data_IF_551264742587
#
_entry.id   IF_551264742587
#
_cell.length_a   1.000
_cell.length_b   1.000
_cell.length_c   1.000
_cell.angle_alpha   90.00
_cell.angle_beta   90.00
_cell.angle_gamma   90.00
#
_symmetry.space_group_name_H-M   'P 1'
#
loop_
_entity.id
_entity.type
_entity.pdbx_description
1 polymer ?
#
# COMPACT_ATOMS: atom_id res chain seq x y z
N UNK A 1 -30.45 5.74 -15.06
CA UNK A 1 -30.87 5.09 -13.68
C UNK A 1 -29.87 6.32 -13.00
N UNK A 2 -30.41 6.92 -11.98
CA UNK A 2 -29.68 7.36 -10.44
C UNK A 2 -28.53 6.52 -10.26
N UNK A 3 -27.70 7.17 -9.86
CA UNK A 3 -26.31 6.70 -8.87
C UNK A 3 -26.98 6.40 -7.79
N UNK A 4 -26.50 5.40 -7.25
CA UNK A 4 -26.93 5.17 -5.76
C UNK A 4 -26.28 6.49 -4.84
N UNK A 5 -26.39 6.47 -3.54
CA UNK A 5 -26.44 7.90 -2.75
C UNK A 5 -24.87 7.36 -2.67
N UNK A 6 -23.87 6.33 -1.75
CA UNK A 6 -23.04 5.37 -1.24
C UNK A 6 -21.82 6.46 -2.96
N UNK A 7 -22.36 5.90 -3.63
CA UNK A 7 -21.23 5.98 -4.39
C UNK A 7 -21.44 7.41 -4.90
N UNK A 8 -22.33 8.69 -4.75
CA UNK A 8 -22.08 9.79 -5.18
C UNK A 8 -21.78 10.70 -3.85
N UNK A 9 -21.78 10.15 -2.69
CA UNK A 9 -21.04 10.43 -1.35
C UNK A 9 -19.71 10.66 -0.96
N UNK A 10 -19.21 9.01 -1.46
CA UNK A 10 -17.97 8.51 -1.98
C UNK A 10 -17.45 10.15 -2.78
N UNK A 11 -17.76 10.00 -4.10
CA UNK A 11 -16.82 10.65 -5.09
C UNK A 11 -16.88 11.92 -5.02
N UNK A 12 -17.98 12.64 -3.86
CA UNK A 12 -18.39 14.09 -3.70
C UNK A 12 -16.89 14.15 -2.13
N UNK A 13 -16.45 12.99 -1.76
CA UNK A 13 -15.89 12.99 -0.59
C UNK A 13 -16.68 13.41 0.49
N UNK A 14 -18.09 13.49 0.63
CA UNK A 14 -19.16 13.78 1.53
C UNK A 14 -19.26 12.66 3.00
N UNK A 15 -18.59 11.47 2.28
CA UNK A 15 -18.88 10.51 3.33
C UNK A 15 -17.35 9.75 3.68
N UNK A 16 -16.99 9.56 4.77
CA UNK A 16 -16.04 8.64 5.24
C UNK A 16 -15.97 7.62 4.28
N UNK A 17 -14.63 7.14 4.18
CA UNK A 17 -14.03 5.82 4.13
C UNK A 17 -13.99 4.98 4.63
N UNK A 18 -14.21 4.93 6.27
CA UNK A 18 -14.51 4.07 6.63
C UNK A 18 -15.82 3.38 6.93
N UNK A 19 -16.93 4.25 6.84
CA UNK A 19 -17.98 4.01 6.61
C UNK A 19 -18.28 3.29 5.28
N UNK A 20 -18.30 3.93 4.23
CA UNK A 20 -17.70 3.11 2.73
C UNK A 20 -17.74 1.67 3.05
N UNK A 21 -16.38 2.12 3.57
CA UNK A 21 -16.13 0.54 3.77
C UNK A 21 -16.61 -0.68 4.37
N UNK A 22 -17.36 -0.32 5.67
CA UNK A 22 -17.95 -1.11 6.44
C UNK A 22 -19.21 -0.93 5.74
N UNK A 23 -20.03 -0.67 4.75
CA UNK A 23 -21.24 -0.48 3.95
C UNK A 23 -20.93 -1.24 3.48
N UNK A 24 -19.64 -1.40 1.88
CA UNK A 24 -19.15 -2.08 1.28
C UNK A 24 -18.80 -3.64 2.01
N UNK A 25 -18.58 -4.11 3.18
CA UNK A 25 -18.28 -4.99 3.79
C UNK A 25 -19.66 -6.25 4.16
N UNK A 26 -20.73 -5.11 4.07
CA UNK A 26 -21.87 -5.42 4.09
C UNK A 26 -22.73 -6.73 2.91
N UNK A 27 -22.27 -5.45 2.10
CA UNK A 27 -22.29 -5.92 0.48
C UNK A 27 -21.73 -7.13 -0.05
N UNK A 28 -20.27 -6.92 0.06
CA UNK A 28 -18.93 -8.21 -0.10
C UNK A 28 -19.62 -9.56 0.52
N UNK A 29 -20.77 -9.75 1.82
CA UNK A 29 -21.06 -11.12 2.41
C UNK A 29 -21.49 -11.76 1.62
N UNK A 30 -22.50 -11.73 1.03
CA UNK A 30 -23.35 -12.23 0.05
C UNK A 30 -22.34 -13.35 -1.06
N UNK A 31 -21.66 -12.56 -1.20
CA UNK A 31 -20.45 -13.80 -2.47
C UNK A 31 -19.70 -14.66 -2.15
N UNK A 32 -19.43 -14.88 -0.69
CA UNK A 32 -18.93 -15.86 0.28
C UNK A 32 -17.58 -15.96 -0.32
N UNK A 33 -16.87 -15.23 -0.86
CA UNK A 33 -15.42 -15.03 -1.54
C UNK A 33 -14.21 -13.99 -0.03
N UNK A 34 -13.59 -15.51 0.47
CA UNK A 34 -13.02 -15.12 1.47
C UNK A 34 -11.42 -14.19 0.96
N UNK A 35 -11.22 -13.93 -0.11
CA UNK A 35 -10.12 -12.92 -0.33
C UNK A 35 -10.34 -11.71 -0.18
N UNK A 36 -11.82 -11.51 -0.76
CA UNK A 36 -12.66 -10.10 -1.14
C UNK A 36 -12.66 -9.60 0.38
N UNK A 37 -13.60 -10.65 1.30
CA UNK A 37 -13.88 -10.46 2.81
C UNK A 37 -12.35 -9.91 3.93
N UNK A 38 -11.46 -10.66 3.30
CA UNK A 38 -9.90 -10.69 4.05
C UNK A 38 -9.64 -9.43 3.46
N UNK A 39 -9.15 -8.82 2.52
CA UNK A 39 -8.82 -7.12 1.65
C UNK A 39 -9.90 -6.37 3.02
N UNK A 40 -10.98 -6.05 2.64
CA UNK A 40 -11.90 -5.26 3.30
C UNK A 40 -12.00 -5.42 4.83
N UNK A 41 -11.83 -6.28 5.53
CA UNK A 41 -11.38 -6.64 7.02
C UNK A 41 -10.15 -5.96 7.61
N UNK A 42 -8.88 -6.13 6.40
CA UNK A 42 -7.34 -5.52 6.49
C UNK A 42 -7.63 -4.21 6.25
N UNK A 43 -8.46 -3.85 5.88
CA UNK A 43 -8.21 -2.44 5.07
C UNK A 43 -9.13 -1.53 6.38
N UNK A 44 -10.16 -1.93 7.10
CA UNK A 44 -10.63 -1.77 8.40
C UNK A 44 -9.69 -1.46 9.76
N UNK A 45 -9.20 -3.12 9.72
CA UNK A 45 -9.01 -3.36 11.01
C UNK A 45 -7.30 -3.18 10.77
N UNK A 46 -6.56 -2.80 9.75
CA UNK A 46 -5.30 -3.43 9.92
C UNK A 46 -4.62 -4.72 9.35
N UNK A 47 -3.73 -4.85 8.48
CA UNK A 47 -3.11 -5.93 8.49
C UNK A 47 -2.35 -6.99 9.35
N UNK A 48 -2.09 -7.86 9.63
CA UNK A 48 -1.35 -8.78 10.00
C UNK A 48 0.00 -8.98 10.17
N UNK A 49 0.76 -9.01 10.81
CA UNK A 49 2.23 -9.32 10.94
C UNK A 49 2.51 -10.01 9.42
N UNK A 50 1.69 -11.04 9.46
CA UNK A 50 2.26 -12.18 8.76
C UNK A 50 1.68 -12.56 7.69
N UNK A 51 0.33 -10.77 7.08
CA UNK A 51 0.04 -10.88 5.98
C UNK A 51 0.54 -10.12 5.49
N UNK A 52 0.59 -11.09 3.92
CA UNK A 52 0.98 -9.92 2.64
C UNK A 52 0.41 -8.69 2.54
N UNK A 53 0.58 -7.84 2.25
CA UNK A 53 -0.05 -6.55 2.35
C UNK A 53 0.08 -5.77 0.98
N UNK A 54 -0.90 -5.72 0.37
CA UNK A 54 -0.55 -4.93 -1.06
C UNK A 54 0.32 -3.78 -0.99
N UNK A 55 0.89 -3.59 -2.72
CA UNK A 55 2.30 -2.96 -3.20
C UNK A 55 2.23 -1.51 -2.67
N UNK A 56 0.68 -1.16 -2.77
CA UNK A 56 0.59 0.01 -2.49
C UNK A 56 0.30 0.98 -0.98
N UNK A 57 0.16 -0.36 0.18
CA UNK A 57 1.08 0.32 1.59
C UNK A 57 2.46 0.08 1.52
N UNK A 58 3.20 -0.15 0.44
CA UNK A 58 4.62 -0.23 0.79
C UNK A 58 5.26 1.13 -0.22
N UNK A 59 5.94 1.92 0.76
CA UNK A 59 6.23 3.35 0.35
C UNK A 59 8.12 3.33 0.06
N UNK A 60 9.01 3.62 -0.40
CA UNK A 60 10.48 4.26 -0.65
C UNK A 60 10.37 5.44 0.16
N UNK A 61 11.47 5.30 0.85
CA UNK A 61 12.03 6.30 1.73
C UNK A 61 13.09 6.74 1.21
N UNK A 62 13.56 7.95 2.06
CA UNK A 62 15.35 8.24 1.97
C UNK A 62 15.87 8.42 3.25
N UNK A 63 16.52 7.51 3.14
CA UNK A 63 17.90 7.05 4.33
C UNK A 63 18.37 8.70 4.25
N UNK A 64 18.08 9.30 5.70
CA UNK A 64 18.42 10.45 6.25
C UNK A 64 19.44 10.34 7.74
N UNK A 65 20.01 11.18 7.98
CA UNK A 65 21.16 10.62 9.16
C UNK A 65 21.71 11.57 9.32
N UNK A 66 22.32 11.46 10.62
CA UNK A 66 24.05 12.12 10.77
C UNK A 66 24.90 11.75 11.17
N UNK A 67 25.87 11.97 10.51
CA UNK A 67 27.35 11.26 11.07
C UNK A 67 28.29 11.76 11.05
N UNK A 68 30.00 11.36 11.46
CA UNK A 68 30.90 12.04 11.71
C UNK A 68 32.05 11.20 10.78
N UNK A 69 33.36 11.98 9.91
CA UNK A 69 34.03 12.23 9.04
C UNK A 69 35.29 12.24 9.77
N UNK A 70 36.19 11.61 9.98
CA UNK A 70 37.47 11.58 10.47
C UNK A 70 38.08 11.02 11.44
N UNK A 71 38.97 11.77 11.77
CA UNK A 71 39.80 11.11 13.30
C UNK A 71 38.93 11.29 14.34
N UNK A 72 39.16 10.60 15.41
CA UNK A 72 39.37 11.43 16.97
C UNK A 72 39.45 12.83 17.30
N UNK A 73 40.71 13.32 16.78
CA UNK A 73 41.09 14.41 16.87
C UNK A 73 40.92 15.63 16.08
N UNK A 74 40.46 15.16 15.18
CA UNK A 74 39.92 16.37 13.48
C UNK A 74 39.07 15.57 13.14
N UNK A 75 37.50 15.85 13.19
CA UNK A 75 36.48 15.30 12.22
C UNK A 75 35.59 16.21 11.93
N UNK A 76 34.76 16.18 10.73
CA UNK A 76 33.68 16.95 10.37
C UNK A 76 32.45 16.03 10.32
N UNK A 77 31.25 17.22 10.73
CA UNK A 77 30.18 16.87 11.26
C UNK A 77 29.26 16.95 10.24
N UNK A 78 28.49 15.84 10.07
CA UNK A 78 27.20 16.62 9.17
C UNK A 78 25.66 15.70 9.99
N UNK A 79 25.32 16.51 10.08
CA UNK A 79 23.64 16.99 10.63
C UNK A 79 22.30 16.99 9.42
N UNK A 80 21.70 15.10 9.66
CA UNK A 80 20.46 15.22 8.96
C UNK A 80 20.57 15.18 7.79
N UNK A 81 21.31 14.85 7.05
CA UNK A 81 21.90 14.44 5.63
C UNK A 81 21.71 13.33 4.57
N UNK A 82 21.41 13.34 3.87
CA UNK A 82 21.24 12.16 2.91
C UNK A 82 22.57 11.08 3.22
N UNK A 83 22.10 9.96 3.68
CA UNK A 83 23.21 9.09 3.30
C UNK A 83 23.23 7.81 2.43
N UNK A 84 24.63 7.93 1.67
CA UNK A 84 24.55 7.31 0.39
C UNK A 84 24.49 5.58 0.63
N UNK A 85 23.88 4.60 0.04
CA UNK A 85 23.91 3.42 0.26
C UNK A 85 25.16 3.04 -1.03
N UNK A 86 25.97 3.40 -1.16
CA UNK A 86 27.11 2.89 -2.48
C UNK A 86 26.42 1.83 -3.39
N UNK A 87 27.40 0.68 -2.82
CA UNK A 87 27.21 -0.41 -3.76
C UNK A 87 26.43 -1.52 -3.32
N UNK A 88 25.21 -0.97 -2.22
CA UNK A 88 24.90 -1.85 -1.19
C UNK A 88 23.56 -2.90 -2.57
N UNK A 89 23.65 -3.84 -2.72
CA UNK A 89 22.56 -4.63 -3.25
C UNK A 89 21.13 -4.26 -3.44
N UNK A 90 20.77 -4.04 -4.39
CA UNK A 90 19.02 -3.84 -4.54
C UNK A 90 18.12 -4.55 -3.48
N UNK A 91 18.58 -5.73 -3.47
CA UNK A 91 16.88 -6.27 -2.38
C UNK A 91 17.17 -5.51 -1.16
N UNK A 92 18.80 -5.81 -0.37
CA UNK A 92 19.46 -4.95 0.75
C UNK A 92 18.66 -3.64 1.13
N UNK A 93 19.01 -2.77 -0.06
CA UNK A 93 18.15 -1.75 -0.64
C UNK A 93 16.85 -1.44 0.06
N UNK A 94 16.13 -2.17 -0.73
CA UNK A 94 14.44 -1.99 -0.75
C UNK A 94 14.23 -2.67 0.84
N UNK A 95 14.98 -3.70 1.17
CA UNK A 95 14.14 -4.11 3.14
C UNK A 95 14.60 -3.05 3.68
N UNK A 96 15.71 -2.22 3.52
CA UNK A 96 15.99 -0.87 4.34
C UNK A 96 15.60 0.29 4.12
N UNK A 97 14.55 0.75 2.88
CA UNK A 97 14.38 1.36 2.43
C UNK A 97 12.55 2.07 2.31
N UNK A 98 12.36 0.65 1.92
CA UNK A 98 10.93 0.60 2.06
C UNK A 98 10.16 0.51 3.53
N UNK A 99 9.44 1.15 3.62
CA UNK A 99 8.50 1.39 4.72
C UNK A 99 6.67 0.85 4.81
N UNK A 100 6.72 -0.31 5.44
CA UNK A 100 5.28 -1.05 5.37
C UNK A 100 4.07 0.07 6.29
N UNK A 101 2.94 0.18 5.61
CA UNK A 101 1.57 0.57 6.45
C UNK A 101 0.21 -0.21 6.53
N UNK A 102 0.69 -1.13 7.41
CA UNK A 102 0.12 -1.85 8.31
C UNK A 102 -1.43 -1.41 9.13
N UNK A 103 -1.48 -0.29 9.37
CA UNK A 103 -2.57 0.12 10.17
C UNK A 103 -3.79 -0.11 9.03
N UNK A 104 -4.89 0.04 10.13
CA UNK A 104 -6.41 0.69 9.09
C UNK A 104 -6.41 1.79 8.94
N UNK A 105 -7.42 1.84 7.99
CA UNK A 105 -7.68 3.31 7.30
C UNK A 105 -7.70 4.70 8.23
N UNK A 106 -8.78 3.75 9.16
CA UNK A 106 -8.69 5.48 10.44
C UNK A 106 -7.53 5.60 11.16
N UNK A 107 -6.17 4.84 11.57
CA UNK A 107 -5.43 4.93 12.05
C UNK A 107 -4.36 5.86 11.03
N UNK A 108 -4.42 5.47 9.65
CA UNK A 108 -3.64 6.10 8.86
C UNK A 108 -3.96 7.99 8.63
N UNK A 109 -5.60 8.20 8.69
CA UNK A 109 -6.16 9.23 8.59
C UNK A 109 -5.37 10.05 9.92
N UNK A 110 -5.42 9.70 10.89
CA UNK A 110 -5.17 10.04 12.60
C UNK A 110 -3.45 10.26 12.35
N UNK A 111 -2.79 9.38 11.79
CA UNK A 111 -1.58 9.77 11.22
C UNK A 111 -1.09 11.18 10.71
N UNK A 112 -1.92 10.63 9.45
CA UNK A 112 -1.49 12.17 8.38
C UNK A 112 -1.84 13.87 9.32
N UNK A 113 -3.07 13.88 9.68
CA UNK A 113 -3.43 14.55 10.41
C UNK A 113 -2.46 15.44 11.85
N UNK A 114 -1.71 14.09 12.39
CA UNK A 114 -1.13 14.64 12.86
C UNK A 114 0.21 14.99 12.80
N UNK A 115 0.71 14.07 11.62
CA UNK A 115 1.77 14.87 10.60
C UNK A 115 1.90 15.99 10.01
N UNK A 116 0.61 16.74 9.39
CA UNK A 116 0.58 17.87 8.74
C UNK A 116 0.23 18.91 9.44
N UNK A 117 -0.26 18.68 11.01
CA UNK A 117 -0.33 19.60 11.98
C UNK A 117 0.93 19.79 12.81
N UNK A 118 2.11 18.69 13.26
CA UNK A 118 2.92 18.77 14.14
C UNK A 118 4.43 18.77 13.39
N UNK A 119 4.66 19.39 12.66
CA UNK A 119 5.85 18.96 11.97
C UNK A 119 6.85 17.58 12.56
N UNK A 120 6.03 16.54 12.25
CA UNK A 120 6.47 14.86 13.03
C UNK A 120 7.14 14.36 11.91
N UNK A 121 8.07 14.20 12.03
CA UNK A 121 8.97 13.54 10.95
C UNK A 121 8.36 11.79 10.77
N UNK A 122 8.01 11.22 9.85
CA UNK A 122 7.53 10.20 9.31
C UNK A 122 8.15 9.24 8.69
N UNK A 123 8.67 7.93 9.52
CA UNK A 123 10.05 6.83 9.09
C UNK A 123 10.01 6.01 9.76
N UNK A 124 10.96 5.52 9.47
CA UNK A 124 11.67 3.73 9.74
C UNK A 124 12.73 4.36 10.32
N UNK A 125 12.80 4.45 12.04
CA UNK A 125 14.34 4.23 12.57
C UNK A 125 15.13 3.41 12.15
N UNK A 126 16.81 3.64 11.52
CA UNK A 126 17.86 2.06 11.46
C UNK A 126 18.05 1.90 12.70
N UNK A 127 18.02 0.81 13.45
CA UNK A 127 18.72 0.38 14.53
C UNK A 127 20.37 0.26 14.71
N UNK A 128 20.91 1.22 15.38
CA UNK A 128 22.65 1.20 15.25
C UNK A 128 23.34 -0.24 14.85
N UNK A 129 23.09 -1.04 14.68
CA UNK A 129 23.69 -2.49 14.89
C UNK A 129 23.31 -2.55 12.96
N UNK A 130 22.72 -1.79 12.37
CA UNK A 130 22.97 -1.67 10.77
C UNK A 130 23.53 -0.31 9.71
N UNK A 131 24.15 0.22 10.70
CA UNK A 131 25.32 1.35 10.69
C UNK A 131 26.98 0.42 9.88
N UNK A 132 27.81 -0.21 10.50
CA UNK A 132 28.42 -0.93 9.77
C UNK A 132 27.78 -1.55 8.66
N UNK A 133 26.88 -1.86 8.28
CA UNK A 133 26.53 -2.29 6.92
C UNK A 133 26.29 -1.39 6.08
N UNK A 134 26.04 -0.06 6.76
CA UNK A 134 26.05 1.03 5.61
C UNK A 134 27.39 1.66 5.19
N UNK A 135 28.03 1.67 6.10
CA UNK A 135 29.65 2.04 6.14
C UNK A 135 30.36 1.22 5.18
N UNK A 136 30.27 -0.12 5.80
CA UNK A 136 30.79 -1.22 4.62
C UNK A 136 30.90 -1.12 3.10
N UNK A 137 29.48 -0.94 2.59
CA UNK A 137 28.64 -0.24 1.48
C UNK A 137 29.58 1.05 0.84
N UNK A 138 29.19 1.64 1.49
CA UNK A 138 30.12 2.95 1.16
C UNK A 138 31.54 3.22 0.73
N UNK A 139 32.28 2.14 1.37
CA UNK A 139 33.77 1.92 1.69
C UNK A 139 34.20 2.90 2.20
N UNK A 140 33.69 3.52 3.16
CA UNK A 140 34.19 4.83 3.89
C UNK A 140 34.59 4.37 5.30
N UNK A 141 35.58 3.95 5.78
CA UNK A 141 36.27 3.59 7.15
C UNK A 141 36.16 4.37 8.19
N UNK A 142 36.58 6.05 7.80
CA UNK A 142 36.00 6.74 8.27
C UNK A 142 34.91 7.45 8.85
N UNK A 143 33.81 7.06 7.96
CA UNK A 143 32.11 7.63 8.45
C UNK A 143 31.80 6.39 9.67
N UNK A 144 31.63 7.10 10.80
CA UNK A 144 30.66 6.72 11.72
C UNK A 144 29.17 7.64 11.72
N UNK A 145 28.52 6.76 11.60
CA UNK A 145 26.91 7.04 11.75
C UNK A 145 26.45 7.21 13.11
N UNK A 146 26.05 8.29 13.54
CA UNK A 146 25.28 8.56 14.57
C UNK A 146 23.60 7.96 15.00
N UNK A 147 23.21 8.64 14.02
CA UNK A 147 21.60 8.84 13.64
C UNK A 147 21.33 7.98 12.06
N UNK A 148 19.91 7.08 12.07
CA UNK A 148 20.26 6.91 10.52
C UNK A 148 18.26 7.05 10.95
N UNK A 149 17.56 7.45 9.96
CA UNK A 149 16.12 7.02 9.92
C UNK A 149 15.88 7.01 8.22
N UNK A 150 14.58 6.33 8.08
CA UNK A 150 14.34 6.26 6.60
C UNK A 150 13.29 7.28 6.43
N UNK A 151 12.81 8.53 5.98
CA UNK A 151 11.96 9.23 6.24
C UNK A 151 11.26 9.17 5.18
N UNK A 152 10.01 9.34 5.55
CA UNK A 152 8.71 9.50 4.66
C UNK A 152 7.76 10.29 4.25
N UNK A 153 7.50 11.18 3.13
CA UNK A 153 6.33 11.63 3.05
C UNK A 153 5.11 11.67 3.09
N UNK A 154 5.20 12.87 4.29
CA UNK A 154 2.86 12.43 4.61
C UNK A 154 1.89 12.17 3.58
N UNK A 155 2.61 12.76 2.18
CA UNK A 155 1.75 12.76 0.91
C UNK A 155 2.02 11.24 0.58
N UNK A 156 2.82 10.48 0.96
CA UNK A 156 2.21 9.16 0.80
C UNK A 156 1.08 8.05 1.24
N UNK A 157 0.99 8.37 2.60
CA UNK A 157 -0.12 8.30 3.62
C UNK A 157 -1.22 8.96 2.74
N UNK A 158 -1.54 10.05 1.97
CA UNK A 158 -2.96 10.42 1.69
C UNK A 158 -2.84 10.02 0.15
N UNK A 159 -1.61 9.33 -0.87
CA UNK A 159 -2.10 8.62 -1.93
C UNK A 159 -1.96 7.16 -1.40
N UNK A 160 -1.83 6.17 -0.80
CA UNK A 160 -2.11 5.03 0.12
C UNK A 160 -3.67 5.10 0.15
N UNK A 161 -4.20 6.15 0.91
CA UNK A 161 -5.92 6.45 1.64
C UNK A 161 -6.57 6.63 0.12
N UNK A 162 -6.26 7.52 -1.17
CA UNK A 162 -6.66 8.45 -1.90
C UNK A 162 -6.47 6.46 -3.03
N UNK A 163 -5.58 5.71 -2.98
CA UNK A 163 -5.71 4.40 -3.60
C UNK A 163 -7.12 3.51 -3.13
N UNK A 164 -7.13 3.35 -2.01
CA UNK A 164 -8.16 2.72 -1.01
C UNK A 164 -9.53 2.89 -1.66
N UNK A 165 -9.53 4.41 -1.69
CA UNK A 165 -10.67 5.20 -1.87
C UNK A 165 -11.60 4.77 -3.24
N UNK A 166 -10.34 5.08 -4.32
CA UNK A 166 -10.54 4.72 -5.46
C UNK A 166 -11.01 3.28 -5.47
N UNK A 167 -10.13 2.07 -5.53
CA UNK A 167 -10.64 1.07 -5.31
C UNK A 167 -11.67 0.23 -4.79
N UNK A 168 -12.10 0.90 -4.03
CA UNK A 168 -13.42 0.86 -2.69
C UNK A 168 -14.52 1.37 -4.05
N UNK A 169 -14.47 2.60 -5.00
CA UNK A 169 -14.96 3.40 -5.74
C UNK A 169 -15.58 2.49 -7.12
N UNK A 170 -13.91 1.80 -7.17
CA UNK A 170 -14.57 1.00 -8.42
C UNK A 170 -15.22 -0.07 -8.05
N UNK A 171 -15.42 -1.21 -7.15
CA UNK A 171 -15.83 -1.98 -6.71
C UNK A 171 -17.19 -1.18 -6.55
N UNK A 172 -17.47 -0.76 -5.59
CA UNK A 172 -18.94 -0.15 -5.44
C UNK A 172 -19.82 0.34 -7.15
N UNK A 173 -19.08 0.76 -8.34
CA UNK A 173 -19.68 0.71 -9.37
C UNK A 173 -19.67 0.03 -9.90
N UNK A 174 -18.82 -0.95 -9.74
CA UNK A 174 -19.33 -2.74 -10.37
C UNK A 174 -20.62 -3.11 -9.97
N UNK A 175 -20.28 -3.26 -8.78
CA UNK A 175 -21.74 -3.72 -8.19
C UNK A 175 -23.38 -3.45 -8.08
N UNK A 176 -22.98 -1.94 -8.05
CA UNK A 176 -24.36 -1.24 -8.85
C UNK A 176 -24.43 -1.62 -10.66
N UNK A 177 -23.50 -1.65 -11.17
CA UNK A 177 -24.05 -2.04 -12.67
C UNK A 177 -24.32 -3.63 -12.72
N UNK A 178 -24.24 -4.49 -11.69
CA UNK A 178 -24.60 -5.59 -11.74
C UNK A 178 -25.75 -6.16 -11.20
N UNK A 179 -25.98 -5.45 -9.98
CA UNK A 179 -27.07 -5.58 -8.82
C UNK A 179 -28.24 -4.43 -9.05
N UNK A 180 -27.72 -3.49 -9.30
CA UNK A 180 -28.64 -1.69 -8.88
C UNK A 180 -28.16 -0.83 -8.27
N UNK A 181 -29.47 -0.35 -7.63
CA UNK A 181 -29.34 0.57 -6.45
C UNK A 181 -28.47 0.01 -5.33
N UNK A 182 -27.55 0.14 -4.64
CA UNK A 182 -27.24 -0.23 -3.58
C UNK A 182 -27.23 0.10 -2.40
N UNK A 183 -28.17 1.44 -2.12
CA UNK A 183 -28.25 2.52 -0.96
C UNK A 183 -29.01 1.19 0.18
N UNK A 184 -29.89 0.23 0.10
CA UNK A 184 -30.57 -0.13 0.71
C UNK A 184 -29.51 -1.13 1.82
N UNK A 185 -28.35 -1.56 0.86
CA UNK A 185 -26.90 -2.10 1.80
C UNK A 185 -27.36 -4.02 1.46
N UNK A 186 -28.20 -4.22 0.84
CA UNK A 186 -28.55 -5.70 0.37
C UNK A 186 -28.63 -5.51 -1.50
N UNK A 187 -28.14 -7.10 -1.34
CA UNK A 187 -27.99 -7.01 -2.79
C UNK A 187 -28.57 -8.39 -3.02
N UNK A 188 -29.35 -8.81 -4.55
CA UNK A 188 -30.23 -9.98 -4.62
C UNK A 188 -28.98 -10.27 -5.62
N UNK A 189 -27.97 -11.48 -5.09
CA UNK A 189 -27.22 -12.27 -5.62
C UNK A 189 -28.02 -13.42 -6.15
N UNK A 190 -29.12 -13.53 -5.62
CA UNK A 190 -29.32 -14.81 -6.28
C UNK A 190 -30.52 -14.71 -7.85
N UNK A 191 -30.57 -13.41 -7.63
CA UNK A 191 -30.95 -13.09 -9.11
C UNK A 191 -30.01 -13.92 -10.14
N UNK A 192 -28.81 -13.82 -9.77
CA UNK A 192 -27.65 -14.36 -10.99
C UNK A 192 -27.67 -15.54 -11.09
N UNK A 193 -27.30 -15.93 -11.89
CA UNK A 193 -26.18 -17.25 -11.93
C UNK A 193 -24.95 -17.93 -11.65
N UNK A 194 -24.75 -18.82 -10.90
CA UNK A 194 -23.08 -19.11 -10.77
C UNK A 194 -22.48 -18.74 -11.55
N UNK A 195 -22.58 -19.08 -12.77
CA UNK A 195 -21.46 -18.44 -13.73
C UNK A 195 -20.94 -16.78 -13.67
N UNK A 196 -21.98 -16.38 -13.51
CA UNK A 196 -22.18 -15.16 -13.24
C UNK A 196 -21.46 -14.12 -12.28
N UNK A 197 -21.99 -15.01 -11.00
CA UNK A 197 -21.21 -14.67 -9.64
C UNK A 197 -19.79 -14.84 -9.72
N UNK A 198 -19.44 -16.27 -10.17
CA UNK A 198 -17.76 -16.06 -10.59
C UNK A 198 -17.07 -15.18 -11.04
N UNK A 199 -17.96 -14.51 -12.07
CA UNK A 199 -16.96 -13.60 -13.22
C UNK A 199 -16.95 -12.22 -12.31
N UNK A 200 -17.94 -11.75 -11.82
CA UNK A 200 -18.50 -10.48 -11.11
C UNK A 200 -17.12 -10.56 -9.78
N UNK A 201 -16.95 -11.88 -9.00
CA UNK A 201 -16.27 -11.77 -8.05
C UNK A 201 -14.68 -11.75 -8.29
N UNK A 202 -14.61 -12.41 -9.91
CA UNK A 202 -13.10 -12.09 -10.57
C UNK A 202 -12.79 -10.79 -10.75
N UNK A 203 -13.82 -10.21 -11.50
CA UNK A 203 -13.54 -8.46 -11.69
C UNK A 203 -13.09 -7.57 -10.55
N UNK A 204 -14.39 -8.03 -9.43
CA UNK A 204 -13.62 -7.23 -8.26
C UNK A 204 -12.22 -7.50 -7.54
N UNK A 205 -11.73 -8.75 -7.73
CA UNK A 205 -10.70 -9.47 -7.12
C UNK A 205 -9.62 -8.75 -8.17
N UNK A 206 -9.77 -8.48 -9.26
CA UNK A 206 -9.14 -7.73 -10.19
C UNK A 206 -8.98 -6.20 -9.96
N UNK A 207 -10.02 -5.84 -9.78
CA UNK A 207 -10.36 -4.31 -9.19
C UNK A 207 -9.40 -3.63 -7.83
N UNK A 208 -9.19 -4.98 -7.43
CA UNK A 208 -8.91 -4.87 -5.85
C UNK A 208 -7.93 -4.97 -5.48
N UNK A 209 -7.35 -6.29 -6.27
CA UNK A 209 -5.52 -6.58 -6.31
C UNK A 209 -4.45 -6.24 -7.68
N UNK A 210 -5.22 -5.99 -8.21
CA UNK A 210 -4.52 -5.40 -9.49
C UNK A 210 -3.17 -4.45 -8.73
N UNK A 211 -2.38 -5.21 -8.80
CA UNK A 211 -0.85 -4.99 -9.24
C UNK A 211 -0.96 -6.50 -10.41
N UNK A 212 -0.26 -5.57 -11.49
CA UNK A 212 -0.53 -6.15 -12.77
C UNK A 212 0.51 -7.78 -13.18
N UNK A 213 -0.20 -8.37 -12.20
CA UNK A 213 0.27 -9.53 -11.78
C UNK A 213 -0.90 -10.84 -12.22
N UNK A 214 -0.67 -11.28 -13.78
CA UNK A 214 -1.88 -12.30 -13.72
C UNK A 214 -0.63 -13.22 -13.50
N UNK A 215 -1.19 -14.02 -12.00
CA UNK A 215 -1.11 -15.08 -11.23
C UNK A 215 -1.70 -16.44 -12.23
N UNK A 216 -0.77 -16.65 -13.59
CA UNK A 216 -0.86 -18.30 -14.34
C UNK A 216 -0.68 -19.47 -13.04
N UNK A 217 -1.48 -19.85 -12.91
CA UNK A 217 -1.32 -21.49 -11.84
C UNK A 217 -0.89 -22.45 -12.93
N UNK A 218 -0.43 -23.26 -12.27
CA UNK A 218 0.67 -24.17 -12.50
C UNK A 218 -0.45 -24.82 -13.89
N UNK A 219 0.42 -25.43 -15.46
CA UNK A 219 -0.65 -26.26 -16.14
C UNK A 219 -1.59 -25.19 -17.38
N UNK A 220 -1.27 -23.93 -16.75
CA UNK A 220 -1.89 -23.16 -18.66
C UNK A 220 -0.51 -23.50 -19.51
N UNK A 221 -1.51 -23.69 -20.83
CA UNK A 221 -0.45 -23.07 -21.85
C UNK A 221 -1.24 -22.13 -22.66
N UNK A 222 -0.15 -21.13 -22.98
CA UNK A 222 -0.80 -19.96 -23.87
C UNK A 222 -0.21 -20.58 -25.08
N UNK A 223 -1.01 -20.43 -26.20
CA UNK A 223 -0.99 -20.41 -27.57
C UNK A 223 -1.46 -18.74 -27.70
N UNK A 224 -0.69 -18.32 -28.88
CA UNK A 224 -0.94 -17.14 -29.81
C UNK A 224 -1.47 -16.20 -29.14
N UNK A 225 0.37 -15.48 -28.07
CA UNK A 225 0.59 -14.23 -27.19
C UNK A 225 1.51 -13.36 -28.37
N UNK A 226 1.13 -12.09 -28.44
CA UNK A 226 1.28 -11.31 -28.61
C UNK A 226 2.34 -9.93 -27.76
N UNK A 227 2.33 -10.78 -26.61
CA UNK A 227 3.19 -9.86 -25.25
C UNK A 227 4.76 -10.71 -25.45
N UNK A 228 5.82 -8.97 -26.08
CA UNK A 228 7.10 -8.92 -26.57
C UNK A 228 7.67 -8.70 -25.13
N UNK A 229 8.58 -9.57 -24.47
CA UNK A 229 9.12 -9.12 -23.33
C UNK A 229 10.82 -8.42 -24.28
N UNK A 230 10.59 -7.32 -23.93
CA UNK A 230 12.01 -6.42 -23.86
C UNK A 230 12.85 -6.55 -22.83
N UNK A 231 13.56 -7.54 -23.34
CA UNK A 231 14.44 -7.96 -21.81
C UNK A 231 16.10 -7.00 -22.93
N UNK A 232 16.43 -6.43 -22.04
CA UNK A 232 17.54 -5.31 -22.00
C UNK A 232 18.24 -6.01 -21.30
N UNK A 233 19.25 -6.68 -21.78
CA UNK A 233 20.67 -7.22 -21.11
C UNK A 233 21.50 -6.46 -20.50
#
# INVERSE_FOLDING_TARGET
MPKSKIIKELANGTVDTLIALKRTKVLLTGFDNVELNTWINNEITGYPKDAKIPTYRIVRGSLMGSYFKGSMASHMTWNHVSIPLGKMPEDLQDSLLNVSFREGVEALRQLVEKCDSSSIQLGKQINADFFPVIVHYNKDPYMMITSAMVEISSQCIHNILSTIENRLLDALILLEKEFGVLDDLDIDIDSKSKDERIEIVKQLQVIIFNDNSVNIGDGNRIKESNIASSIQE
#
